data_IF_581217321735
#
_entry.id   IF_581217321735
#
_cell.length_a   1.000
_cell.length_b   1.000
_cell.length_c   1.000
_cell.angle_alpha   90.00
_cell.angle_beta   90.00
_cell.angle_gamma   90.00
#
_symmetry.space_group_name_H-M   'P 1'
#
loop_
_entity.id
_entity.type
_entity.pdbx_description
1 polymer ?
#
# COMPACT_ATOMS: atom_id res chain seq x y z
N UNK A 1 -11.17 -3.95 13.23
CA UNK A 1 -9.94 -2.69 12.80
C UNK A 1 -8.64 -3.65 12.37
N UNK A 2 -8.50 -4.81 11.72
CA UNK A 2 -7.51 -5.41 11.53
C UNK A 2 -7.38 -5.46 9.75
N UNK A 3 -8.61 -5.52 8.99
CA UNK A 3 -8.44 -6.04 7.45
C UNK A 3 -7.68 -5.33 6.72
N UNK A 4 -7.99 -3.62 6.97
CA UNK A 4 -6.81 -2.81 6.22
C UNK A 4 -5.67 -3.20 6.40
N UNK A 5 -5.11 -2.86 7.45
CA UNK A 5 -3.95 -3.25 8.02
C UNK A 5 -3.36 -4.81 7.20
N UNK A 6 -4.02 -5.30 7.25
CA UNK A 6 -3.29 -6.91 7.06
C UNK A 6 -3.75 -6.96 5.54
N UNK A 7 -4.51 -6.66 4.46
CA UNK A 7 -4.44 -5.73 2.92
C UNK A 7 -3.35 -5.37 2.55
N UNK A 8 -2.83 -3.81 3.32
CA UNK A 8 -1.67 -3.31 3.61
C UNK A 8 -0.28 -4.03 3.51
N UNK A 9 -0.53 -4.54 4.61
CA UNK A 9 0.57 -5.80 4.71
C UNK A 9 0.98 -6.63 3.67
N UNK A 10 0.17 -7.63 3.18
CA UNK A 10 0.19 -8.03 2.18
C UNK A 10 0.50 -7.43 0.73
N UNK A 11 0.10 -6.26 0.20
CA UNK A 11 0.23 -5.94 -0.77
C UNK A 11 1.73 -5.76 -0.63
N UNK A 12 2.52 -4.58 0.52
CA UNK A 12 3.54 -4.44 0.38
C UNK A 12 4.41 -5.66 0.78
N UNK A 13 4.03 -6.69 1.32
CA UNK A 13 5.20 -7.78 1.30
C UNK A 13 5.63 -8.75 -0.03
N UNK A 14 4.38 -8.51 -1.08
CA UNK A 14 4.09 -8.76 -2.47
C UNK A 14 4.99 -8.13 -3.19
N UNK A 15 4.75 -6.70 -3.04
CA UNK A 15 5.70 -5.82 -3.44
C UNK A 15 7.17 -5.80 -3.72
N UNK A 16 7.47 -6.31 -2.30
CA UNK A 16 8.86 -6.61 -1.55
C UNK A 16 9.67 -7.79 -2.45
N UNK A 17 9.05 -9.00 -2.54
CA UNK A 17 9.00 -10.18 -2.63
C UNK A 17 9.82 -9.95 -4.54
N UNK A 18 8.42 -9.38 -5.26
CA UNK A 18 8.92 -9.02 -6.60
C UNK A 18 9.70 -7.83 -7.24
N UNK A 19 10.08 -6.85 -6.20
CA UNK A 19 11.05 -6.12 -6.54
C UNK A 19 12.83 -6.69 -5.78
N UNK A 20 12.41 -7.43 -5.24
CA UNK A 20 13.74 -7.82 -4.32
C UNK A 20 14.10 -9.18 -5.19
N UNK A 21 13.52 -10.07 -5.55
CA UNK A 21 13.81 -11.62 -5.48
C UNK A 21 13.16 -11.99 -7.44
N UNK A 22 12.31 -11.01 -8.07
CA UNK A 22 11.68 -11.07 -8.95
C UNK A 22 10.59 -12.31 -9.28
N UNK A 23 10.78 -12.82 -7.88
CA UNK A 23 9.71 -13.95 -7.61
C UNK A 23 8.50 -13.52 -6.68
N UNK A 24 7.07 -14.09 -6.70
CA UNK A 24 5.91 -14.31 -5.27
C UNK A 24 6.10 -15.87 -4.61
N UNK A 25 5.89 -15.91 -3.74
CA UNK A 25 6.29 -16.75 -3.05
C UNK A 25 7.22 -18.09 -3.35
N UNK A 26 8.41 -17.42 -3.09
CA UNK A 26 9.68 -17.95 -3.56
C UNK A 26 10.07 -18.88 -2.13
N UNK A 27 10.37 -20.15 -2.20
CA UNK A 27 10.44 -20.85 -0.76
C UNK A 27 9.54 -21.69 0.10
N UNK A 28 7.94 -20.99 -0.19
CA UNK A 28 6.66 -21.20 0.60
C UNK A 28 6.42 -22.87 0.54
N UNK A 29 7.11 -23.69 -0.39
CA UNK A 29 7.49 -25.22 -0.46
C UNK A 29 8.02 -25.65 1.20
N UNK A 30 9.10 -24.50 1.21
CA UNK A 30 10.01 -25.23 2.40
C UNK A 30 8.92 -25.03 3.56
N UNK A 31 8.05 -24.15 3.76
CA UNK A 31 7.29 -23.96 4.69
C UNK A 31 5.78 -24.50 4.81
N UNK A 32 5.18 -25.39 3.55
CA UNK A 32 3.35 -25.70 3.44
C UNK A 32 4.32 -27.14 2.89
N UNK A 33 5.73 -27.60 2.10
CA UNK A 33 5.39 -28.60 2.19
C UNK A 33 5.25 -28.84 0.44
N UNK A 34 5.92 -29.90 -0.93
CA UNK A 34 5.88 -29.91 -1.73
C UNK A 34 4.79 -29.16 -2.58
N UNK A 35 3.70 -29.54 -2.09
CA UNK A 35 2.27 -28.84 -3.04
C UNK A 35 2.64 -27.27 -3.26
N UNK A 36 3.22 -26.76 -2.45
CA UNK A 36 3.33 -25.49 -2.78
C UNK A 36 4.51 -24.44 -3.22
N UNK A 37 5.06 -25.47 -3.90
CA UNK A 37 5.35 -25.27 -5.18
C UNK A 37 4.88 -24.65 -6.32
N UNK A 38 3.53 -25.14 -6.55
CA UNK A 38 2.78 -24.50 -7.59
C UNK A 38 2.27 -23.14 -7.40
N UNK A 39 2.55 -22.90 -6.14
CA UNK A 39 2.62 -21.19 -6.07
C UNK A 39 3.43 -20.03 -6.26
N UNK A 40 4.44 -20.64 -6.94
CA UNK A 40 5.90 -19.98 -7.15
C UNK A 40 5.60 -19.60 -8.33
N UNK A 41 5.63 -17.91 -8.22
CA UNK A 41 5.27 -17.41 -9.48
C UNK A 41 6.69 -16.79 -10.03
N UNK A 42 6.98 -16.87 -10.74
CA UNK A 42 8.45 -16.18 -11.56
C UNK A 42 8.51 -15.17 -12.37
N UNK A 43 8.66 -14.26 -12.11
CA UNK A 43 8.17 -13.05 -13.05
C UNK A 43 9.23 -12.56 -13.88
N UNK A 44 10.31 -12.43 -13.36
CA UNK A 44 11.71 -11.82 -13.80
C UNK A 44 12.97 -12.84 -13.43
N UNK A 45 13.97 -12.93 -14.31
CA UNK A 45 15.31 -13.71 -13.36
C UNK A 45 15.84 -12.27 -12.60
N UNK A 46 15.68 -11.52 -12.38
CA UNK A 46 16.97 -10.49 -12.16
C UNK A 46 18.49 -10.91 -11.39
N UNK A 47 19.07 -11.29 -12.36
CA UNK A 47 20.89 -11.68 -12.29
C UNK A 47 21.37 -10.59 -10.80
N UNK A 48 20.86 -9.44 -10.55
CA UNK A 48 21.05 -8.55 -9.37
C UNK A 48 19.68 -8.19 -8.23
N UNK A 49 19.71 -9.88 -6.79
CA UNK A 49 18.52 -9.15 -6.41
C UNK A 49 18.48 -8.12 -5.97
N UNK A 50 18.02 -7.18 -5.66
CA UNK A 50 17.38 -6.00 -6.01
C UNK A 50 17.27 -5.67 -3.74
N UNK A 51 18.54 -6.02 -3.09
CA UNK A 51 18.76 -6.30 -1.38
C UNK A 51 18.16 -4.89 -0.93
N UNK A 52 18.11 -3.44 -1.74
CA UNK A 52 17.35 -2.56 -1.00
C UNK A 52 15.81 -3.07 -0.65
N UNK A 53 15.20 -3.96 -1.29
CA UNK A 53 13.62 -3.97 -1.20
C UNK A 53 13.49 -4.98 -0.01
N UNK A 54 14.54 -5.71 -0.14
CA UNK A 54 14.65 -6.74 0.97
C UNK A 54 15.29 -6.21 2.71
N UNK A 55 16.43 -5.44 2.46
CA UNK A 55 16.35 -4.52 3.93
C UNK A 55 15.32 -3.38 4.44
N UNK A 56 15.21 -3.28 5.78
CA UNK A 56 14.50 -2.31 6.20
C UNK A 56 13.88 -1.44 5.37
N UNK A 57 14.87 -0.30 4.63
CA UNK A 57 14.75 0.82 3.55
C UNK A 57 13.41 0.88 2.64
N UNK A 58 13.64 -0.39 2.55
CA UNK A 58 12.72 -0.82 1.47
C UNK A 58 11.03 -0.78 1.76
N UNK A 59 10.96 -1.38 2.82
CA UNK A 59 9.28 -1.26 3.63
C UNK A 59 9.30 0.30 3.98
N UNK A 60 10.30 1.25 4.21
CA UNK A 60 9.88 2.37 4.41
C UNK A 60 9.79 3.61 2.91
N UNK A 61 10.59 2.63 1.83
CA UNK A 61 9.84 3.83 1.01
C UNK A 61 8.60 2.64 -0.34
N UNK A 62 8.35 1.32 0.32
CA UNK A 62 7.22 1.22 -0.12
C UNK A 62 6.30 1.48 0.39
N UNK A 63 5.97 1.43 1.85
CA UNK A 63 4.89 2.34 2.73
C UNK A 63 4.36 3.98 2.22
N UNK A 64 5.87 4.61 2.07
CA UNK A 64 5.85 5.51 1.19
C UNK A 64 5.14 6.03 0.16
N UNK A 65 5.23 4.81 -0.86
CA UNK A 65 4.49 4.49 -2.11
C UNK A 65 2.96 4.30 -1.74
N UNK A 66 2.80 3.29 -1.06
CA UNK A 66 1.48 3.09 -0.50
C UNK A 66 0.23 4.25 0.24
N UNK A 67 1.14 5.34 0.98
CA UNK A 67 0.30 6.46 1.36
C UNK A 67 0.81 7.66 0.07
N UNK A 68 1.56 7.60 -1.03
CA UNK A 68 1.66 8.71 -2.01
C UNK A 68 0.43 7.71 -2.60
N UNK A 69 -0.09 6.90 -3.18
CA UNK A 69 -0.79 5.84 -3.88
C UNK A 69 -2.10 6.37 -3.33
N UNK A 70 -2.49 6.02 -2.13
CA UNK A 70 -3.53 6.54 -1.26
C UNK A 70 -4.23 7.79 -1.65
N UNK A 71 -3.56 8.75 -1.16
CA UNK A 71 -3.35 10.28 -1.12
C UNK A 71 -3.96 10.99 -2.34
N UNK A 72 -2.82 10.13 -3.58
CA UNK A 72 -3.78 10.65 -4.87
C UNK A 72 -5.45 9.92 -4.91
N UNK A 73 -5.53 8.61 -4.96
CA UNK A 73 -6.87 8.84 -4.94
C UNK A 73 -8.04 9.55 -4.22
N UNK A 74 -7.71 9.59 -2.75
CA UNK A 74 -8.35 10.71 -2.16
C UNK A 74 -8.20 11.92 -2.79
N UNK A 75 -7.27 12.34 -3.49
CA UNK A 75 -7.33 13.93 -3.77
C UNK A 75 -8.45 13.76 -5.20
N UNK A 76 -8.64 12.80 -5.75
CA UNK A 76 -9.37 12.39 -7.04
C UNK A 76 -10.69 12.17 -6.55
N UNK A 77 -11.11 11.85 -5.32
CA UNK A 77 -12.30 11.49 -4.66
C UNK A 77 -12.64 12.91 -4.51
N UNK A 78 -11.54 13.75 -3.84
CA UNK A 78 -11.79 15.25 -2.86
C UNK A 78 -12.52 15.82 -4.60
N UNK A 79 -12.29 15.83 -5.61
CA UNK A 79 -12.51 16.44 -6.56
C UNK A 79 -13.74 16.13 -7.57
N UNK A 80 -14.15 15.45 -6.90
CA UNK A 80 -15.33 14.33 -7.52
C UNK A 80 -16.65 14.61 -6.61
N UNK A 81 -16.34 14.64 -4.77
CA UNK A 81 -17.10 15.28 -4.11
C UNK A 81 -17.81 16.14 -4.13
N UNK A 82 -18.66 16.62 -4.41
CA UNK A 82 -19.70 18.03 -4.33
C UNK A 82 -18.78 19.05 -3.12
N UNK A 83 -18.04 19.93 -3.45
CA UNK A 83 -17.23 20.63 -2.31
C UNK A 83 -18.89 21.47 -1.34
N UNK A 84 -18.49 20.61 -0.35
CA UNK A 84 -18.93 20.89 0.94
C UNK A 84 -18.58 22.27 1.24
N UNK A 85 -20.01 23.00 0.80
CA UNK A 85 -19.56 24.48 1.46
C UNK A 85 -19.64 24.49 2.62
N UNK A 86 -18.79 24.88 3.14
CA UNK A 86 -18.47 25.36 4.24
C UNK A 86 -19.10 26.36 5.03
N UNK A 87 -20.46 26.10 5.53
CA UNK A 87 -21.39 26.91 5.80
C UNK A 87 -20.78 27.86 6.76
N UNK A 88 -20.61 29.13 6.04
CA UNK A 88 -20.07 30.01 6.85
C UNK A 88 -21.31 30.55 7.73
N UNK A 89 -20.21 29.79 8.95
CA UNK A 89 -21.11 30.62 10.42
C UNK A 89 -21.25 32.17 9.89
N UNK A 90 -22.58 32.23 9.77
CA UNK A 90 -22.62 34.04 10.09
C UNK A 90 -23.10 34.09 11.03
N UNK A 91 -22.29 34.48 12.15
CA UNK A 91 -22.36 34.45 13.27
C UNK A 91 -23.77 35.91 13.28
N UNK A 92 -24.32 35.19 13.42
CA UNK A 92 -25.94 36.01 14.25
C UNK A 92 -25.43 37.23 15.07
N UNK A 93 -25.16 38.43 14.64
CA UNK A 93 -24.71 39.33 15.29
C UNK A 93 -25.81 39.56 16.53
N UNK A 94 -26.36 38.67 17.41
CA UNK A 94 -27.34 39.15 18.78
C UNK A 94 -27.08 40.53 19.22
N UNK A 95 -28.18 41.29 17.96
CA UNK A 95 -27.58 42.89 18.38
C UNK A 95 -29.12 43.02 19.99
N UNK A 96 -28.22 42.74 20.96
CA UNK A 96 -29.67 42.99 22.14
C UNK A 96 -29.63 44.01 22.19
N UNK A 97 -31.05 44.71 21.95
CA UNK A 97 -31.78 46.15 21.94
C UNK A 97 -32.25 46.80 23.70
#
# INVERSE_FOLDING_TARGET
MGLGMTASLVVLGAMREILGNGTLFDGADLLLGDWASVLRIELFHVENNFLLALLPPGAFIGVGFLIAAKNWLDHHQAQKAPKQEKQKIERARVTNS
#
